data_IF_211700363190
#
_entry.id   IF_211700363190
#
_cell.length_a   1.000
_cell.length_b   1.000
_cell.length_c   1.000
_cell.angle_alpha   90.00
_cell.angle_beta   90.00
_cell.angle_gamma   90.00
#
_symmetry.space_group_name_H-M   'P 1'
#
loop_
_entity.id
_entity.type
_entity.pdbx_description
1 polymer ?
#
# COMPACT_ATOMS: atom_id res chain seq x y z
N UNK A 1 -9.77 10.21 -7.56
CA UNK A 1 -9.02 8.96 -8.01
C UNK A 1 -9.18 9.03 -9.41
N UNK A 2 -7.46 8.70 -10.07
CA UNK A 2 -7.82 8.70 -11.45
C UNK A 2 -6.35 7.70 -11.76
N UNK A 3 -6.34 6.66 -12.51
CA UNK A 3 -5.40 5.79 -12.64
C UNK A 3 -4.07 7.13 -13.55
N UNK A 4 -4.12 7.99 -13.99
CA UNK A 4 -3.35 8.86 -14.11
C UNK A 4 -2.55 9.28 -13.05
N UNK A 5 -2.67 9.28 -11.98
CA UNK A 5 -2.69 10.12 -10.66
C UNK A 5 -2.46 9.08 -9.83
N UNK A 6 -1.83 8.06 -10.85
CA UNK A 6 -0.94 6.77 -9.95
C UNK A 6 -0.06 6.92 -10.03
N UNK A 7 1.34 6.65 -9.22
CA UNK A 7 2.55 5.95 -9.29
C UNK A 7 2.63 4.94 -9.48
N UNK A 8 3.40 4.40 -10.54
CA UNK A 8 4.13 3.09 -10.77
C UNK A 8 2.77 2.65 -11.16
N UNK A 9 3.07 1.32 -11.34
CA UNK A 9 2.31 0.09 -11.40
C UNK A 9 1.59 -0.04 -12.72
N UNK A 10 2.52 0.36 -14.20
CA UNK A 10 1.95 0.77 -15.46
C UNK A 10 1.92 -0.78 -16.19
N UNK A 11 2.03 -1.85 -15.99
CA UNK A 11 2.11 -2.96 -16.09
C UNK A 11 0.30 -3.47 -15.64
N UNK A 12 0.33 -3.31 -14.54
CA UNK A 12 -1.06 -4.02 -13.90
C UNK A 12 -2.27 -3.08 -14.24
N UNK A 13 -1.89 -1.30 -14.63
CA UNK A 13 -2.64 -0.74 -15.00
C UNK A 13 -3.33 -0.91 -16.17
N UNK A 14 -2.12 -1.05 -16.90
CA UNK A 14 -2.28 -1.19 -18.53
C UNK A 14 -3.12 -2.59 -18.58
N UNK A 15 -2.30 -3.67 -18.22
CA UNK A 15 -3.53 -5.21 -17.77
C UNK A 15 -4.84 -5.03 -17.41
N UNK A 16 -5.49 -4.32 -16.86
CA UNK A 16 -6.58 -3.79 -16.10
C UNK A 16 -7.95 -3.14 -17.47
N UNK A 17 -6.50 -2.10 -17.86
CA UNK A 17 -7.59 -0.75 -19.08
C UNK A 17 -7.64 -1.64 -20.29
N UNK A 18 -6.76 -3.20 -20.65
CA UNK A 18 -7.04 -3.26 -21.39
C UNK A 18 -8.45 -4.60 -21.50
N UNK A 19 -8.43 -5.35 -20.21
CA UNK A 19 -9.45 -6.30 -19.78
C UNK A 19 -10.82 -5.35 -20.05
N UNK A 20 -10.84 -4.32 -19.32
CA UNK A 20 -11.81 -3.29 -19.38
C UNK A 20 -12.37 -3.02 -20.96
N UNK A 21 -11.70 -2.28 -22.26
CA UNK A 21 -11.67 -2.20 -23.56
C UNK A 21 -12.46 -3.39 -23.91
N UNK A 22 -12.03 -4.42 -24.03
CA UNK A 22 -12.52 -5.89 -24.02
C UNK A 22 -13.42 -6.19 -23.13
N UNK A 23 -14.31 -6.00 -22.68
CA UNK A 23 -15.28 -5.95 -21.86
C UNK A 23 -15.49 -7.59 -20.94
N UNK A 24 -14.49 -8.01 -20.77
CA UNK A 24 -14.17 -9.56 -20.52
C UNK A 24 -13.64 -9.69 -18.78
N UNK A 25 -14.46 -8.45 -17.93
CA UNK A 25 -13.69 -8.12 -16.64
C UNK A 25 -13.92 -9.59 -15.90
N UNK A 26 -13.07 -10.13 -15.04
CA UNK A 26 -13.29 -11.29 -14.25
C UNK A 26 -14.10 -11.13 -13.49
N UNK A 27 -15.11 -11.60 -13.02
CA UNK A 27 -15.82 -11.77 -11.43
C UNK A 27 -15.35 -11.52 -10.69
N UNK A 28 -13.72 -11.93 -10.46
CA UNK A 28 -13.33 -11.66 -8.77
C UNK A 28 -11.75 -11.09 -9.35
N UNK A 29 -11.24 -10.56 -8.83
CA UNK A 29 -9.72 -10.03 -8.61
C UNK A 29 -8.92 -10.51 -7.41
N UNK A 30 -7.89 -10.77 -7.17
CA UNK A 30 -7.38 -10.90 -6.32
C UNK A 30 -5.78 -9.84 -6.42
N UNK A 31 -5.65 -8.73 -5.68
CA UNK A 31 -4.73 -7.91 -5.32
C UNK A 31 -3.91 -8.18 -4.47
N UNK A 32 -2.31 -8.88 -4.99
CA UNK A 32 -1.32 -8.57 -3.84
C UNK A 32 -0.14 -7.84 -4.11
N UNK A 33 0.65 -8.12 -2.74
CA UNK A 33 1.78 -7.33 -2.58
C UNK A 33 2.29 -6.96 -1.54
N UNK A 34 3.19 -5.42 -1.33
CA UNK A 34 3.40 -5.69 -0.22
C UNK A 34 1.86 -4.35 0.49
N UNK A 35 1.86 -4.11 1.64
CA UNK A 35 0.70 -2.82 2.01
C UNK A 35 1.41 -1.73 2.10
N UNK A 36 0.56 -0.80 1.40
CA UNK A 36 1.30 0.84 1.42
C UNK A 36 1.64 0.64 -0.18
N UNK A 37 1.73 -0.10 -1.11
CA UNK A 37 1.76 -0.28 -2.76
C UNK A 37 1.01 0.66 -3.41
N UNK A 38 -0.41 0.79 -2.81
CA UNK A 38 -1.57 1.50 -3.56
C UNK A 38 -2.34 0.52 -4.67
N UNK A 39 -2.19 -0.48 -3.78
CA UNK A 39 -3.67 -1.73 -4.59
C UNK A 39 -5.05 -1.02 -4.32
N UNK A 40 -5.36 -0.63 -3.28
CA UNK A 40 -6.55 0.11 -2.92
C UNK A 40 -6.76 1.06 -3.82
N UNK A 41 -5.97 1.73 -4.19
CA UNK A 41 -5.90 3.38 -5.01
C UNK A 41 -6.24 2.88 -6.78
N UNK A 42 -5.63 1.71 -7.02
CA UNK A 42 -5.72 0.94 -8.41
C UNK A 42 -7.32 0.58 -8.28
N UNK A 43 -7.69 -0.52 -6.86
CA UNK A 43 -9.10 -0.46 -7.18
C UNK A 43 -9.95 0.26 -6.98
N UNK A 44 -9.84 1.29 -6.02
CA UNK A 44 -10.86 2.51 -6.75
C UNK A 44 -10.96 3.40 -7.95
N UNK A 45 -9.39 3.44 -8.34
CA UNK A 45 -9.55 3.53 -9.91
C UNK A 45 -10.34 3.15 -11.02
N UNK A 46 -10.26 1.64 -10.85
CA UNK A 46 -10.91 0.76 -11.30
C UNK A 46 -12.36 0.97 -10.79
N UNK A 47 -12.71 1.23 -9.68
CA UNK A 47 -14.25 1.25 -10.08
C UNK A 47 -14.99 2.63 -9.98
N UNK A 48 -13.78 3.25 -10.02
CA UNK A 48 -14.86 4.84 -10.73
C UNK A 48 -14.92 4.65 -11.96
N UNK A 49 -13.65 3.89 -13.19
CA UNK A 49 -13.54 3.25 -14.42
C UNK A 49 -15.37 2.73 -14.51
N UNK A 50 -15.45 1.78 -14.19
CA UNK A 50 -16.76 0.79 -14.37
C UNK A 50 -17.33 2.39 -14.43
N UNK A 51 -18.08 2.64 -13.37
CA UNK A 51 -19.26 3.47 -12.82
C UNK A 51 -19.26 4.39 -13.71
N UNK A 52 -18.10 5.39 -14.42
CA UNK A 52 -17.99 6.59 -14.61
C UNK A 52 -19.34 6.62 -16.04
N UNK A 53 -20.22 7.70 -15.96
CA UNK A 53 -21.68 7.64 -16.79
C UNK A 53 -20.77 8.60 -17.99
N UNK A 54 -19.96 9.65 -18.01
CA UNK A 54 -19.29 10.47 -18.87
C UNK A 54 -18.80 10.20 -19.58
N UNK A 55 -17.92 10.77 -20.89
CA UNK A 55 -16.91 10.62 -21.66
C UNK A 55 -15.74 10.25 -21.10
N UNK A 56 -15.52 9.02 -20.95
CA UNK A 56 -14.07 7.95 -21.15
C UNK A 56 -13.62 8.45 -21.78
N UNK A 57 -11.74 8.32 -21.35
CA UNK A 57 -10.85 8.06 -21.93
C UNK A 57 -10.82 7.01 -22.31
N UNK A 58 -9.56 6.64 -23.26
CA UNK A 58 -9.57 5.17 -23.49
C UNK A 58 -8.74 4.58 -21.75
N UNK A 59 -7.67 5.25 -21.10
CA UNK A 59 -7.47 5.40 -20.01
C UNK A 59 -7.76 5.53 -18.63
N UNK A 60 -9.29 6.44 -18.80
CA UNK A 60 -8.97 7.04 -17.59
C UNK A 60 -10.79 7.34 -17.58
N UNK A 61 -11.43 7.51 -16.55
CA UNK A 61 -12.49 7.78 -15.93
C UNK A 61 -12.78 9.17 -15.98
N UNK A 62 -13.88 10.12 -16.80
CA UNK A 62 -14.03 11.73 -16.87
C UNK A 62 -13.77 12.77 -15.64
N UNK A 63 -14.17 12.11 -14.27
CA UNK A 63 -13.59 12.70 -13.03
C UNK A 63 -14.66 14.00 -12.78
N UNK A 64 -15.63 14.03 -13.78
CA UNK A 64 -16.72 15.48 -13.43
C UNK A 64 -18.16 14.75 -13.36
N UNK A 65 -18.50 13.87 -13.77
CA UNK A 65 -19.69 13.35 -13.99
C UNK A 65 -19.68 13.11 -12.05
N UNK A 66 -21.58 12.90 -11.94
CA UNK A 66 -22.10 12.17 -10.41
C UNK A 66 -21.74 11.58 -9.68
N UNK A 67 -21.08 10.35 -10.86
CA UNK A 67 -21.19 9.06 -10.17
C UNK A 67 -19.28 8.99 -9.67
N UNK A 68 -18.82 10.03 -11.24
CA UNK A 68 -17.05 10.29 -10.50
C UNK A 68 -17.36 10.84 -9.28
N UNK A 69 -18.57 11.67 -8.99
CA UNK A 69 -18.22 12.62 -7.51
C UNK A 69 -18.18 11.74 -6.43
N UNK A 70 -19.16 10.87 -6.72
CA UNK A 70 -19.35 10.10 -5.40
C UNK A 70 -18.27 9.06 -5.23
N UNK A 71 -17.71 8.53 -6.27
CA UNK A 71 -16.52 7.77 -6.00
C UNK A 71 -15.30 8.19 -5.35
N UNK A 72 -14.96 9.34 -5.52
CA UNK A 72 -14.08 10.71 -4.84
C UNK A 72 -14.75 10.40 -3.68
N UNK A 73 -15.95 11.05 -3.26
CA UNK A 73 -16.25 10.87 -1.44
C UNK A 73 -16.54 9.74 -1.12
N UNK A 74 -16.33 8.63 -1.73
CA UNK A 74 -16.68 7.56 -0.98
C UNK A 74 -18.36 6.88 -0.77
N UNK A 75 -19.20 8.03 -1.53
CA UNK A 75 -20.84 7.56 -1.30
C UNK A 75 -21.38 7.14 -2.10
N UNK A 76 -20.78 6.21 -3.09
CA UNK A 76 -21.35 5.74 -4.91
C UNK A 76 -21.90 4.47 -4.00
N UNK A 77 -23.11 4.61 -4.25
CA UNK A 77 -24.05 2.82 -3.63
C UNK A 77 -23.85 1.59 -4.17
N UNK A 78 -23.29 1.90 -5.27
CA UNK A 78 -22.67 0.09 -5.83
C UNK A 78 -21.17 0.30 -5.43
N UNK A 79 -20.82 1.03 -4.75
CA UNK A 79 -19.27 0.62 -4.35
C UNK A 79 -19.29 0.03 -2.73
N UNK A 80 -18.88 -1.10 -2.62
CA UNK A 80 -18.88 -1.18 -0.98
C UNK A 80 -17.48 -1.73 -1.07
N UNK A 81 -17.45 -1.20 0.54
CA UNK A 81 -15.89 -1.24 0.83
C UNK A 81 -15.56 -1.97 2.10
N UNK A 82 -15.27 -3.50 2.07
CA UNK A 82 -15.14 -3.80 3.87
C UNK A 82 -13.55 -4.17 4.22
N UNK A 83 -13.38 -3.23 5.52
CA UNK A 83 -12.82 -2.67 6.34
C UNK A 83 -12.59 -4.07 7.49
N UNK A 84 -11.30 -4.66 7.82
CA UNK A 84 -11.23 -5.18 9.21
C UNK A 84 -11.91 -4.90 10.25
N UNK A 85 -12.27 -5.11 11.61
CA UNK A 85 -12.87 -4.71 12.64
C UNK A 85 -11.93 -4.91 13.54
N UNK A 86 -10.80 -4.45 14.18
CA UNK A 86 -9.88 -4.93 14.72
C UNK A 86 -8.57 -5.52 14.02
N UNK A 87 -9.01 -6.92 14.59
CA UNK A 87 -7.63 -7.35 13.90
C UNK A 87 -7.86 -8.56 12.67
N UNK A 88 -9.76 -8.58 12.58
CA UNK A 88 -10.57 -9.50 11.60
C UNK A 88 -11.41 -9.20 10.92
N UNK A 89 -11.53 -9.57 9.79
CA UNK A 89 -12.97 -9.57 8.82
C UNK A 89 -13.81 -10.55 9.52
N UNK A 90 -15.16 -10.35 10.03
CA UNK A 90 -15.84 -10.93 10.40
C UNK A 90 -16.78 -11.85 9.95
N UNK A 91 -17.13 -12.84 10.02
CA UNK A 91 -18.19 -13.15 9.04
C UNK A 91 -19.13 -12.84 9.20
N UNK A 92 -20.05 -12.23 10.28
CA UNK A 92 -20.82 -11.01 9.86
C UNK A 92 -20.44 -9.89 8.58
N UNK A 93 -19.91 -9.38 8.57
CA UNK A 93 -19.48 -8.48 7.01
C UNK A 93 -19.61 -9.26 5.87
N UNK A 94 -19.29 -10.80 5.94
CA UNK A 94 -19.28 -11.30 4.51
C UNK A 94 -20.91 -11.53 4.32
N UNK A 95 -21.35 -11.90 5.40
CA UNK A 95 -22.84 -12.54 5.36
C UNK A 95 -23.61 -11.27 4.90
N UNK A 96 -23.23 -9.52 5.53
CA UNK A 96 -23.80 -8.60 5.26
C UNK A 96 -24.02 -8.25 3.52
N UNK A 97 -22.34 -8.46 3.42
CA UNK A 97 -22.19 -8.53 1.91
C UNK A 97 -23.14 -9.60 0.83
N UNK A 98 -23.12 -10.51 0.84
CA UNK A 98 -23.86 -11.78 0.42
C UNK A 98 -25.47 -11.42 0.19
N UNK A 99 -25.63 -10.96 1.06
CA UNK A 99 -27.42 -9.83 1.18
C UNK A 99 -27.54 -8.68 0.42
N UNK A 100 -26.37 -7.99 0.63
CA UNK A 100 -26.52 -7.08 -0.85
C UNK A 100 -26.53 -7.50 -1.76
N UNK A 101 -25.31 -8.51 -2.31
CA UNK A 101 -25.21 -8.68 -3.57
C UNK A 101 -26.07 -9.67 -4.16
N UNK A 102 -27.57 -10.02 -3.73
CA UNK A 102 -28.63 -10.50 -4.19
C UNK A 102 -29.56 -9.37 -4.92
N UNK A 103 -29.37 -8.20 -4.52
CA UNK A 103 -29.85 -7.18 -5.42
C UNK A 103 -29.24 -6.45 -6.63
N UNK A 104 -30.20 -6.24 -7.45
CA UNK A 104 -29.78 -5.08 -8.65
C UNK A 104 -28.55 -4.27 -7.83
N UNK A 105 -27.88 -3.66 -8.67
CA UNK A 105 -26.83 -2.65 -8.48
C UNK A 105 -27.91 -1.30 -8.47
N UNK A 106 -27.90 -0.13 -7.70
CA UNK A 106 -28.89 0.93 -7.84
C UNK A 106 -28.94 2.28 -8.75
N UNK A 107 -27.55 2.43 -8.99
CA UNK A 107 -27.29 3.38 -10.21
C UNK A 107 -26.26 3.13 -11.22
N UNK A 108 -25.97 1.94 -11.20
CA UNK A 108 -24.78 1.37 -12.07
C UNK A 108 -25.16 -0.07 -12.77
N UNK A 109 -24.23 -0.21 -14.19
CA UNK A 109 -24.88 -1.67 -14.49
C UNK A 109 -24.35 -2.46 -13.78
N UNK A 110 -23.35 -2.51 -12.73
CA UNK A 110 -22.16 -3.50 -11.99
C UNK A 110 -22.67 -2.95 -10.86
N UNK A 111 -22.06 -3.64 -9.67
CA UNK A 111 -21.42 -3.40 -8.22
C UNK A 111 -20.25 -3.56 -8.34
N UNK A 112 -19.23 -2.96 -7.60
CA UNK A 112 -17.78 -3.00 -7.18
C UNK A 112 -17.66 -3.36 -5.69
N UNK A 113 -17.02 -4.44 -5.19
CA UNK A 113 -16.93 -4.99 -3.89
C UNK A 113 -15.29 -4.46 -3.62
N UNK A 114 -14.61 -4.04 -2.62
CA UNK A 114 -13.33 -4.33 -2.23
C UNK A 114 -13.43 -4.50 -1.24
N UNK A 115 -12.69 -6.17 -0.78
CA UNK A 115 -12.34 -6.71 0.53
C UNK A 115 -10.84 -5.97 0.91
N UNK A 116 -10.42 -5.24 1.60
CA UNK A 116 -9.16 -4.72 2.05
C UNK A 116 -8.74 -6.05 3.04
N UNK A 117 -7.17 -5.70 3.02
CA UNK A 117 -6.32 -7.06 4.03
C UNK A 117 -7.47 -7.85 4.20
N UNK A 118 -7.56 -8.98 2.65
CA UNK A 118 -8.11 -9.98 2.60
C UNK A 118 -7.64 -10.97 3.83
N UNK A 119 -6.32 -11.21 3.79
CA UNK A 119 -5.75 -11.97 4.69
C UNK A 119 -6.11 -11.93 6.06
N UNK A 120 -6.85 -11.18 6.56
CA UNK A 120 -7.15 -10.60 7.98
C UNK A 120 -9.35 -11.50 8.30
N UNK A 121 -9.51 -12.15 7.31
CA UNK A 121 -10.34 -13.10 7.11
C UNK A 121 -9.95 -14.10 7.94
N UNK A 122 -10.89 -14.58 9.04
CA UNK A 122 -10.67 -16.14 9.32
C UNK A 122 -11.59 -17.06 8.66
N UNK A 123 -10.63 -18.57 9.25
CA UNK A 123 -11.22 -19.60 8.10
C UNK A 123 -13.20 -19.42 8.15
N UNK A 124 -13.95 -19.10 8.54
CA UNK A 124 -15.25 -19.21 8.51
C UNK A 124 -15.78 -17.95 8.17
N UNK A 125 -14.95 -16.69 7.73
CA UNK A 125 -15.72 -15.80 7.32
C UNK A 125 -14.74 -16.02 5.29
N UNK A 126 -13.63 -16.87 5.28
CA UNK A 126 -13.19 -17.13 4.40
C UNK A 126 -14.18 -17.89 3.34
N UNK A 127 -14.51 -19.01 4.49
CA UNK A 127 -15.02 -20.13 4.07
C UNK A 127 -16.88 -19.48 3.60
N UNK A 128 -17.62 -18.45 4.08
CA UNK A 128 -18.55 -17.87 3.17
C UNK A 128 -18.54 -17.36 2.34
N UNK A 129 -17.20 -16.46 1.96
CA UNK A 129 -17.24 -16.32 0.90
C UNK A 129 -16.94 -16.92 -0.69
N UNK A 130 -16.45 -18.19 -0.43
CA UNK A 130 -16.15 -19.22 -1.40
C UNK A 130 -17.63 -19.70 -2.19
N UNK A 131 -18.66 -19.41 -1.64
CA UNK A 131 -20.32 -19.18 -2.27
C UNK A 131 -19.96 -18.60 -2.94
N UNK A 132 -19.84 -17.29 -2.89
CA UNK A 132 -20.25 -16.25 -3.75
C UNK A 132 -18.82 -16.09 -5.03
N UNK A 133 -17.88 -16.68 -4.91
CA UNK A 133 -16.80 -16.93 -6.29
C UNK A 133 -17.01 -18.01 -6.70
N UNK A 134 -17.64 -19.14 -6.42
CA UNK A 134 -18.37 -20.01 -7.11
C UNK A 134 -19.22 -20.09 -8.09
N UNK A 135 -20.21 -19.22 -7.04
CA UNK A 135 -21.60 -19.03 -8.07
C UNK A 135 -21.98 -17.40 -8.10
N UNK A 136 -20.95 -16.35 -9.17
CA UNK A 136 -20.80 -14.89 -8.76
C UNK A 136 -22.11 -14.48 -9.03
N UNK A 137 -23.20 -13.50 -8.56
CA UNK A 137 -24.33 -13.01 -9.11
C UNK A 137 -23.80 -12.05 -10.20
N UNK A 138 -24.54 -12.33 -11.71
CA UNK A 138 -24.63 -11.19 -12.60
C UNK A 138 -24.39 -9.73 -12.06
N UNK A 139 -23.31 -8.85 -12.72
CA UNK A 139 -23.09 -7.80 -12.28
C UNK A 139 -22.21 -7.08 -11.07
N UNK A 140 -21.76 -8.21 -10.43
CA UNK A 140 -20.91 -7.66 -9.42
C UNK A 140 -19.42 -8.23 -9.52
N UNK A 141 -18.24 -7.41 -9.36
CA UNK A 141 -16.94 -7.34 -9.49
C UNK A 141 -16.66 -7.19 -7.90
N UNK A 142 -15.46 -8.24 -7.57
CA UNK A 142 -15.33 -8.63 -6.22
C UNK A 142 -13.64 -8.04 -6.97
N UNK A 143 -12.93 -7.58 -5.45
CA UNK A 143 -11.71 -7.57 -5.31
C UNK A 143 -11.06 -7.57 -4.10
N UNK A 144 -10.41 -8.50 -4.01
CA UNK A 144 -9.28 -8.61 -2.53
C UNK A 144 -7.98 -8.47 -2.60
N UNK A 145 -7.89 -7.42 -1.66
CA UNK A 145 -6.72 -6.79 -1.03
C UNK A 145 -6.14 -7.83 -0.23
N UNK A 146 -4.84 -8.20 -0.69
CA UNK A 146 -3.84 -8.87 0.63
C UNK A 146 -2.51 -7.96 0.50
N UNK A 147 -1.81 -8.38 2.02
CA UNK A 147 -0.41 -7.94 1.83
C UNK A 147 0.24 -9.58 2.00
N UNK A 148 -0.57 -10.50 2.16
CA UNK A 148 0.01 -11.93 2.42
C UNK A 148 -0.85 -12.83 1.99
N UNK A 149 -0.85 -13.25 0.49
CA UNK A 149 -1.81 -14.01 -0.13
C UNK A 149 -1.51 -15.64 0.43
N UNK A 150 -0.40 -15.95 0.86
CA UNK A 150 -0.23 -17.35 1.67
C UNK A 150 -1.42 -17.21 2.95
N UNK A 151 -1.72 -16.60 3.06
CA UNK A 151 -2.81 -16.35 4.72
C UNK A 151 -4.02 -16.84 4.37
N UNK A 152 -4.11 -16.58 2.88
CA UNK A 152 -5.45 -17.21 2.50
C UNK A 152 -5.60 -18.28 1.77
N UNK A 153 -6.93 -19.09 1.94
CA UNK A 153 -6.96 -20.55 1.63
C UNK A 153 -7.08 -20.65 -0.04
N UNK A 154 -6.33 -21.45 -0.08
CA UNK A 154 -5.82 -21.92 -1.79
C UNK A 154 -7.10 -21.76 -2.52
N UNK A 155 -8.27 -22.28 -2.48
CA UNK A 155 -9.94 -22.23 -2.78
C UNK A 155 -10.08 -21.06 -3.23
N UNK A 156 -9.85 -19.90 -2.60
CA UNK A 156 -10.07 -18.90 -3.06
C UNK A 156 -9.27 -17.54 -4.16
N UNK A 157 -7.51 -18.47 -4.11
CA UNK A 157 -6.25 -17.96 -4.86
C UNK A 157 -7.10 -18.89 -5.83
N UNK A 158 -7.65 -20.01 -5.98
CA UNK A 158 -8.09 -20.36 -7.63
C UNK A 158 -8.84 -20.27 -8.15
N UNK A 159 -9.94 -19.13 -7.45
CA UNK A 159 -11.26 -18.50 -8.07
C UNK A 159 -11.24 -16.91 -8.57
N UNK A 160 -9.74 -16.58 -8.15
CA UNK A 160 -9.64 -15.03 -8.25
C UNK A 160 -8.21 -14.82 -9.13
N UNK A 161 -8.61 -13.54 -10.22
CA UNK A 161 -7.51 -13.38 -11.37
C UNK A 161 -6.78 -12.68 -10.62
N UNK A 162 -5.41 -13.09 -10.40
CA UNK A 162 -4.16 -12.68 -9.57
C UNK A 162 -3.26 -11.73 -10.19
N UNK A 163 -3.60 -10.00 -9.29
CA UNK A 163 -2.57 -8.93 -10.26
C UNK A 163 -1.63 -9.12 -9.09
N UNK A 164 -0.20 -8.96 -9.28
CA UNK A 164 0.85 -8.67 -7.96
C UNK A 164 1.39 -7.64 -8.31
N UNK A 165 1.61 -6.92 -7.30
CA UNK A 165 1.84 -5.60 -7.23
C UNK A 165 3.15 -5.29 -6.53
N UNK A 166 4.19 -4.83 -7.41
CA UNK A 166 5.69 -5.04 -6.30
C UNK A 166 5.47 -3.38 -6.25
N UNK A 167 7.02 -3.74 -5.06
CA UNK A 167 7.39 -2.21 -4.41
C UNK A 167 7.69 -1.29 -5.34
N UNK A 168 7.54 -0.09 -5.38
CA UNK A 168 7.57 1.10 -6.34
C UNK A 168 9.43 1.40 -5.89
N UNK A 169 9.77 2.05 -6.89
CA UNK A 169 10.95 1.77 -6.91
C UNK A 169 11.34 3.48 -6.36
N UNK A 170 12.83 3.69 -5.51
CA UNK A 170 13.42 4.77 -5.08
C UNK A 170 12.28 6.04 -6.12
N UNK A 171 13.23 5.76 -7.29
CA UNK A 171 12.92 7.23 -7.83
C UNK A 171 11.50 7.65 -8.10
N UNK A 172 10.50 6.76 -8.14
CA UNK A 172 9.00 6.71 -8.56
C UNK A 172 8.91 7.81 -7.45
N UNK A 173 8.93 7.10 -5.49
CA UNK A 173 8.51 7.46 -4.84
C UNK A 173 9.19 8.81 -4.47
N UNK A 174 9.98 9.33 -4.68
CA UNK A 174 10.51 10.27 -4.64
C UNK A 174 10.13 11.65 -5.48
N UNK A 175 10.08 11.06 -6.74
CA UNK A 175 9.22 12.28 -8.02
C UNK A 175 7.76 12.05 -6.82
N UNK A 176 6.83 11.38 -6.39
CA UNK A 176 5.77 11.54 -5.93
C UNK A 176 5.87 12.71 -4.71
N UNK A 177 7.02 12.48 -3.72
CA UNK A 177 7.04 13.55 -2.61
C UNK A 177 7.38 14.90 -3.24
N UNK A 178 8.07 14.58 -4.24
CA UNK A 178 8.50 16.13 -4.65
C UNK A 178 7.62 16.58 -5.13
N UNK A 179 6.84 16.02 -6.26
CA UNK A 179 5.75 16.90 -6.65
C UNK A 179 4.46 16.95 -5.77
N UNK A 180 3.78 16.22 -4.71
CA UNK A 180 2.64 16.33 -4.72
C UNK A 180 2.78 16.97 -3.17
N UNK A 181 4.25 16.56 -2.50
CA UNK A 181 4.39 17.44 -1.36
C UNK A 181 5.25 18.29 -1.00
N UNK A 182 5.92 18.59 -1.90
CA UNK A 182 7.06 19.66 -2.18
C UNK A 182 7.76 19.35 -1.54
N UNK A 183 8.76 18.28 -1.02
CA UNK A 183 9.42 17.82 -0.56
C UNK A 183 10.77 18.15 -0.77
N UNK A 184 12.29 18.88 -0.46
CA UNK A 184 13.45 18.97 -1.34
C UNK A 184 13.88 17.31 -1.30
N UNK A 185 14.84 17.74 -2.80
CA UNK A 185 15.31 16.28 -3.46
C UNK A 185 15.97 15.08 -2.73
N UNK A 186 16.78 15.88 -1.52
CA UNK A 186 17.12 15.19 -0.62
C UNK A 186 17.06 14.65 0.40
N UNK A 187 15.66 15.04 0.98
CA UNK A 187 14.51 14.25 2.00
C UNK A 187 13.66 13.79 1.02
N UNK A 188 13.24 13.90 -0.26
CA UNK A 188 12.43 12.99 -0.83
C UNK A 188 13.64 11.49 -1.25
N UNK A 189 14.57 11.96 -1.60
CA UNK A 189 15.28 10.84 -1.37
C UNK A 189 15.91 9.95 -0.84
N UNK A 190 15.76 10.57 0.58
CA UNK A 190 16.17 9.50 2.12
C UNK A 190 14.88 8.68 2.33
N UNK A 191 13.65 9.62 2.37
CA UNK A 191 12.83 9.26 2.66
C UNK A 191 12.13 7.70 1.83
N UNK A 192 12.34 8.22 0.43
CA UNK A 192 11.90 7.27 -0.68
C UNK A 192 12.68 5.89 0.07
N UNK A 193 14.48 6.02 -0.04
CA UNK A 193 14.86 4.93 0.55
C UNK A 193 14.48 4.19 1.45
N UNK A 194 14.49 4.72 2.73
CA UNK A 194 13.84 4.16 4.14
C UNK A 194 12.45 3.96 3.69
N UNK A 195 11.23 3.98 2.78
CA UNK A 195 10.02 3.35 2.95
C UNK A 195 9.88 2.06 1.99
N UNK A 196 10.94 1.63 1.82
CA UNK A 196 11.00 0.15 1.75
C UNK A 196 10.43 -0.47 -0.54
N UNK A 197 9.71 0.80 -0.48
CA UNK A 197 8.80 0.43 -1.71
C UNK A 197 7.67 1.01 -1.61
N UNK A 198 6.84 1.16 -0.18
CA UNK A 198 5.41 1.55 -0.08
C UNK A 198 5.50 3.06 0.21
N UNK A 199 4.30 3.79 -0.68
CA UNK A 199 4.32 4.70 -1.09
C UNK A 199 3.41 5.43 0.45
N UNK A 200 2.63 4.73 0.82
CA UNK A 200 1.97 4.82 2.39
C UNK A 200 2.92 4.93 3.39
N UNK A 201 3.83 4.52 3.47
CA UNK A 201 4.86 4.42 3.96
C UNK A 201 5.48 5.48 4.77
N UNK A 202 6.01 6.13 3.07
CA UNK A 202 6.72 7.57 2.67
C UNK A 202 5.88 8.71 3.41
N UNK A 203 4.39 8.26 2.94
CA UNK A 203 3.62 9.67 3.00
C UNK A 203 3.57 9.54 4.72
N UNK A 204 3.32 8.65 5.61
CA UNK A 204 3.59 8.41 6.85
C UNK A 204 4.50 9.08 7.64
N UNK A 205 5.82 8.80 6.96
CA UNK A 205 7.23 9.20 7.20
C UNK A 205 7.52 11.13 7.21
N UNK A 206 6.70 11.44 6.18
CA UNK A 206 6.80 13.01 6.16
C UNK A 206 6.00 13.46 7.36
N UNK A 207 4.64 12.98 7.46
CA UNK A 207 3.64 13.44 8.07
C UNK A 207 4.16 13.14 10.09
N UNK A 208 5.32 12.42 10.22
CA UNK A 208 5.91 12.30 11.21
C UNK A 208 7.13 12.92 11.85
N UNK A 209 7.70 13.61 10.74
CA UNK A 209 9.09 13.98 10.80
C UNK A 209 9.72 13.34 11.09
N UNK A 210 9.99 12.31 9.78
CA UNK A 210 10.74 10.93 9.49
C UNK A 210 12.27 11.50 10.28
N UNK A 211 12.49 12.58 9.60
CA UNK A 211 13.80 13.06 9.37
C UNK A 211 14.75 13.14 10.41
N UNK A 212 13.86 13.98 11.71
CA UNK A 212 14.20 14.38 12.55
C UNK A 212 14.53 13.59 13.55
N UNK A 213 13.10 12.59 13.52
CA UNK A 213 12.97 10.95 14.70
C UNK A 213 14.78 10.51 14.44
N UNK A 214 15.10 9.69 12.45
CA UNK A 214 16.02 8.87 12.22
C UNK A 214 17.50 10.21 12.52
N UNK A 215 17.78 11.02 12.63
CA UNK A 215 19.04 12.16 12.64
C UNK A 215 19.31 11.81 14.54
N UNK A 216 18.07 11.76 15.30
CA UNK A 216 18.42 11.69 16.93
C UNK A 216 18.68 10.21 17.53
N UNK A 217 18.16 8.94 16.12
CA UNK A 217 18.55 7.92 16.30
C UNK A 217 19.78 7.31 16.32
N UNK A 218 20.13 8.27 15.63
CA UNK A 218 21.91 7.70 14.60
C UNK A 218 22.52 8.60 15.56
N UNK A 219 22.42 9.84 16.39
CA UNK A 219 23.38 10.47 16.94
C UNK A 219 23.38 9.68 18.59
N UNK A 220 22.12 9.19 18.99
CA UNK A 220 22.26 8.19 20.05
C UNK A 220 23.01 6.91 19.47
N UNK A 221 22.46 6.22 18.14
CA UNK A 221 23.51 4.73 18.34
C UNK A 221 25.47 5.55 18.47
N UNK A 222 25.74 6.38 17.58
CA UNK A 222 27.21 6.72 17.89
C UNK A 222 27.24 7.07 18.98
N UNK A 223 26.38 7.69 20.09
CA UNK A 223 26.82 7.95 21.21
C UNK A 223 26.90 6.75 22.02
N UNK A 224 26.60 5.63 21.48
CA UNK A 224 27.14 4.42 22.11
C UNK A 224 28.44 4.12 21.78
N UNK A 225 28.81 3.35 20.48
CA UNK A 225 29.76 3.28 19.69
C UNK A 225 30.98 3.93 20.49
N UNK A 226 30.82 5.19 20.87
CA UNK A 226 32.13 5.85 21.54
C UNK A 226 32.10 5.49 22.69
N UNK A 227 31.37 3.90 23.59
CA UNK A 227 31.70 3.16 25.13
C UNK A 227 31.43 4.68 25.98
N UNK A 228 30.12 5.27 25.82
CA UNK A 228 29.90 6.28 26.56
C UNK A 228 28.60 5.45 27.67
N UNK A 229 28.92 4.58 28.60
CA UNK A 229 27.95 3.70 29.39
C UNK A 229 27.09 4.75 29.94
N UNK A 230 26.63 5.73 30.11
CA UNK A 230 25.70 6.26 30.47
C UNK A 230 24.52 7.01 29.63
N UNK A 231 25.17 7.13 28.09
CA UNK A 231 24.28 7.15 27.13
C UNK A 231 23.79 5.92 26.79
N UNK A 232 24.45 4.82 27.09
CA UNK A 232 23.85 3.45 26.47
C UNK A 232 22.54 3.20 27.75
N UNK A 233 22.59 3.11 28.94
CA UNK A 233 21.61 3.33 29.39
C UNK A 233 20.57 3.86 29.57
N UNK A 234 20.35 5.33 29.20
CA UNK A 234 19.95 6.52 28.76
C UNK A 234 19.03 6.13 27.10
N UNK A 235 20.18 5.42 26.28
CA UNK A 235 19.23 4.84 25.06
C UNK A 235 18.26 3.63 25.33
N UNK A 236 18.52 2.41 26.09
CA UNK A 236 17.86 1.75 26.65
C UNK A 236 16.78 1.79 26.94
N UNK A 237 16.82 2.89 28.46
CA UNK A 237 15.52 3.09 28.69
C UNK A 237 14.31 4.07 27.77
N UNK A 238 14.70 4.80 26.57
CA UNK A 238 14.46 5.44 25.79
C UNK A 238 14.50 4.93 24.48
N UNK A 239 14.47 3.65 24.30
CA UNK A 239 14.20 2.71 23.09
C UNK A 239 13.27 2.43 22.58
N UNK A 240 11.94 2.83 23.00
CA UNK A 240 10.78 2.76 23.10
C UNK A 240 9.65 2.28 24.17
N UNK A 241 8.68 2.27 24.23
CA UNK A 241 7.41 2.20 24.92
C UNK A 241 6.55 1.41 24.59
N UNK A 242 6.43 1.37 23.04
CA UNK A 242 5.50 0.70 22.37
C UNK A 242 6.50 -0.04 20.87
N UNK A 243 5.76 -1.31 20.43
CA UNK A 243 6.24 -1.94 19.40
C UNK A 243 6.89 -1.28 18.51
N UNK A 244 5.60 -0.13 17.93
CA UNK A 244 5.60 0.72 16.82
C UNK A 244 7.12 1.69 16.43
N UNK A 245 7.25 2.34 17.90
CA UNK A 245 8.68 3.03 18.07
C UNK A 245 10.02 1.96 18.29
N UNK A 246 10.18 0.73 18.37
CA UNK A 246 11.41 0.18 18.81
C UNK A 246 11.24 -0.24 16.95
N UNK A 247 10.68 -1.09 16.50
CA UNK A 247 10.59 -1.24 15.04
C UNK A 247 11.24 -0.29 14.14
N UNK A 248 10.71 1.48 14.33
CA UNK A 248 10.85 2.59 13.18
C UNK A 248 12.47 2.43 13.84
N UNK A 249 12.80 2.67 15.32
CA UNK A 249 14.29 2.66 15.70
C UNK A 249 14.72 1.59 14.81
N UNK A 250 14.74 0.08 15.38
CA UNK A 250 15.81 -0.78 14.40
C UNK A 250 15.52 -0.99 12.97
N UNK A 251 14.43 -0.19 12.40
CA UNK A 251 14.94 -0.13 10.93
C UNK A 251 15.86 0.93 10.72
N UNK A 252 16.06 2.33 11.11
CA UNK A 252 16.83 3.18 11.04
C UNK A 252 18.39 2.69 11.53
N UNK A 253 18.22 1.90 12.49
CA UNK A 253 19.84 1.37 12.67
C UNK A 253 19.85 0.46 11.45
N UNK A 254 19.56 -0.55 11.52
CA UNK A 254 19.28 -1.51 10.21
C UNK A 254 19.79 -0.31 8.82
N UNK A 255 19.15 0.26 8.63
CA UNK A 255 19.80 1.06 7.39
C UNK A 255 20.76 1.74 7.57
N UNK A 256 21.39 2.01 8.37
CA UNK A 256 22.99 2.40 8.98
C UNK A 256 23.77 1.65 8.97
N UNK A 257 23.55 0.53 9.43
CA UNK A 257 25.33 -0.72 9.32
C UNK A 257 24.58 -1.10 7.51
N UNK A 258 23.78 -1.61 6.99
CA UNK A 258 23.19 -1.78 5.56
C UNK A 258 24.29 -0.63 5.14
N UNK A 259 24.17 0.60 5.15
CA UNK A 259 24.90 1.53 4.46
C UNK A 259 26.23 1.61 4.85
N UNK A 260 27.07 1.35 5.89
CA UNK A 260 27.96 0.82 6.04
C UNK A 260 28.77 -0.31 5.68
N UNK A 261 27.69 -0.84 5.22
CA UNK A 261 28.44 -2.29 4.49
C UNK A 261 28.84 -1.89 3.41
N UNK A 262 27.85 -1.36 2.59
CA UNK A 262 27.65 -1.12 0.69
C UNK A 262 28.84 -0.14 0.52
N UNK A 263 29.07 1.05 1.44
CA UNK A 263 30.17 1.75 1.37
C UNK A 263 31.90 1.10 1.51
N UNK A 264 31.67 0.01 2.83
CA UNK A 264 33.13 -0.79 3.06
C UNK A 264 33.16 -1.28 1.80
N UNK A 265 32.18 -1.93 0.65
CA UNK A 265 32.21 -3.07 0.00
C UNK A 265 32.97 -2.36 -1.32
N UNK A 266 31.92 -1.05 -1.60
CA UNK A 266 31.68 -0.69 -2.88
C UNK A 266 32.53 0.70 -3.37
N UNK A 267 32.69 1.28 -1.93
CA UNK A 267 32.90 3.02 -2.05
C UNK A 267 32.29 3.65 -2.94
N UNK A 268 30.87 3.47 -2.99
CA UNK A 268 29.62 3.74 -3.87
C UNK A 268 28.89 4.56 -2.75
N UNK A 269 28.34 5.96 -2.51
CA UNK A 269 28.26 7.22 -2.15
C UNK A 269 26.27 7.18 -2.58
N UNK A 270 26.47 7.02 -3.75
CA UNK A 270 25.26 7.03 -4.51
C UNK A 270 23.83 5.40 -4.30
N UNK A 271 24.68 4.54 -3.80
CA UNK A 271 23.70 3.48 -3.07
C UNK A 271 23.00 3.42 -1.86
N UNK A 272 23.60 4.31 -0.76
CA UNK A 272 23.40 4.71 0.12
C UNK A 272 22.01 5.28 0.29
N UNK A 273 21.55 5.14 1.78
CA UNK A 273 20.03 5.58 2.11
C UNK A 273 20.04 6.93 3.16
N UNK A 274 21.27 7.29 3.92
CA UNK A 274 21.59 7.38 4.77
C UNK A 274 23.19 8.62 4.23
N UNK A 275 23.33 8.92 2.81
CA UNK A 275 24.36 9.81 2.48
C UNK A 275 24.63 11.05 3.03
N UNK A 276 24.08 11.50 3.61
CA UNK A 276 23.89 13.32 4.16
C UNK A 276 24.58 12.83 5.55
N UNK A 277 24.80 11.53 6.39
CA UNK A 277 25.20 11.24 7.29
C UNK A 277 26.63 10.20 7.23
N UNK A 278 27.59 10.78 6.04
CA UNK A 278 28.53 9.92 5.79
C UNK A 278 29.50 9.72 7.28
N UNK A 279 29.01 11.04 7.69
CA UNK A 279 29.98 10.94 9.33
C UNK A 279 30.10 9.62 9.98
N UNK A 280 28.92 9.52 9.97
CA UNK A 280 28.36 8.36 10.65
C UNK A 280 28.38 6.98 9.84
N UNK A 281 28.47 7.00 8.85
CA UNK A 281 28.45 5.91 8.12
C UNK A 281 30.24 5.62 7.66
N UNK A 282 30.99 6.21 7.77
CA UNK A 282 32.47 6.44 7.63
C UNK A 282 33.21 5.66 9.30
N UNK A 283 32.42 5.94 10.07
CA UNK A 283 32.78 5.23 11.34
C UNK A 283 32.87 3.92 11.65
N UNK A 284 31.84 3.49 10.94
CA UNK A 284 31.32 2.10 11.35
C UNK A 284 31.31 1.08 10.00
N UNK A 285 32.58 1.86 8.70
CA UNK A 285 32.82 1.07 8.19
C UNK A 285 34.16 0.28 7.97
#
# INVERSE_FOLDING_TARGET
MSFQTIYGHTRQIRFILTVLDQNRIPHAYLFSGMTGVGKRTVALALAKMIHCTGEKTSSDACNRCPSCLKMDHGNHPDLLCIEPEGQYIRIKAIRDLQAQMQYSPLEGKSRVIIINDADRMNITSANALLKTLEEPAPGNLLILITGNPHALPRTILSRCQQIRFFPLGRETIASYLEERLALKKDDAAMIAGAAGGGLAQAIGMVQEDYKSFRDRTLDDLMAIHNNNLLKLLSFSSDFGKDRGDILRKLNVIRSCYRDAMIYRETGREDALINRHRMDIIGDMA
#
